data_IF_606757379305
#
_entry.id   IF_606757379305
#
_cell.length_a   1.000
_cell.length_b   1.000
_cell.length_c   1.000
_cell.angle_alpha   90.00
_cell.angle_beta   90.00
_cell.angle_gamma   90.00
#
_symmetry.space_group_name_H-M   'P 1'
#
loop_
_entity.id
_entity.type
_entity.pdbx_description
1 polymer ?
#
# COMPACT_ATOMS: atom_id res chain seq x y z
N UNK A 1 -5.26 6.61 -49.21
CA UNK A 1 -6.37 6.75 -48.18
C UNK A 1 -6.25 5.00 -47.62
N UNK A 2 -5.36 4.91 -46.55
CA UNK A 2 -5.39 3.81 -45.76
C UNK A 2 -6.27 3.49 -44.24
N UNK A 3 -7.31 3.58 -45.01
CA UNK A 3 -8.46 3.36 -43.43
C UNK A 3 -7.73 2.73 -42.03
N UNK A 4 -6.54 2.97 -41.69
CA UNK A 4 -6.23 1.92 -40.30
C UNK A 4 -7.90 1.79 -39.75
N UNK A 5 -8.69 0.79 -39.76
CA UNK A 5 -9.68 0.51 -39.50
C UNK A 5 -8.53 -0.12 -37.39
N UNK A 6 -9.23 1.46 -36.51
CA UNK A 6 -8.44 0.55 -35.56
C UNK A 6 -9.97 0.08 -35.09
N UNK A 7 -9.39 -1.67 -34.81
CA UNK A 7 -10.09 -3.04 -34.83
C UNK A 7 -10.30 -2.40 -32.99
N UNK A 8 -11.32 -1.68 -32.51
CA UNK A 8 -11.47 -1.73 -30.60
C UNK A 8 -11.93 -3.24 -30.03
N UNK A 9 -10.79 -4.07 -30.36
CA UNK A 9 -10.99 -5.13 -29.26
C UNK A 9 -11.29 -4.53 -28.27
N UNK A 10 -12.66 -4.68 -27.86
CA UNK A 10 -13.10 -4.93 -26.61
C UNK A 10 -12.75 -6.21 -25.73
N UNK A 11 -11.11 -5.67 -25.31
CA UNK A 11 -10.18 -6.60 -24.07
C UNK A 11 -10.94 -6.57 -22.54
N UNK A 12 -11.60 -7.73 -22.28
CA UNK A 12 -12.24 -7.58 -21.09
C UNK A 12 -11.26 -7.55 -20.32
N UNK A 13 -11.55 -6.03 -19.23
CA UNK A 13 -11.08 -5.91 -18.46
C UNK A 13 -11.63 -6.66 -16.91
N UNK A 14 -10.73 -6.71 -16.18
CA UNK A 14 -11.08 -7.51 -14.73
C UNK A 14 -11.46 -8.79 -14.94
N UNK A 15 -11.23 -9.54 -15.70
CA UNK A 15 -11.37 -11.72 -15.75
C UNK A 15 -11.58 -12.09 -14.70
N UNK A 16 -12.69 -12.68 -14.16
CA UNK A 16 -11.88 -13.35 -12.80
C UNK A 16 -10.86 -14.67 -13.29
N UNK A 17 -10.19 -14.72 -11.98
CA UNK A 17 -9.10 -15.32 -12.00
C UNK A 17 -7.85 -15.09 -12.55
N UNK A 18 -7.94 -13.89 -13.12
CA UNK A 18 -6.37 -12.53 -13.72
C UNK A 18 -6.18 -12.18 -12.74
N UNK A 19 -4.49 -12.38 -12.94
CA UNK A 19 -3.54 -12.52 -11.69
C UNK A 19 -2.85 -10.96 -12.24
N UNK A 20 -2.61 -10.07 -10.89
CA UNK A 20 -1.89 -9.14 -11.10
C UNK A 20 -0.77 -9.07 -10.42
N UNK A 21 0.52 -8.41 -10.65
CA UNK A 21 1.87 -7.74 -9.79
C UNK A 21 1.07 -6.12 -9.70
N UNK A 22 1.71 -5.90 -8.25
CA UNK A 22 1.31 -4.67 -8.11
C UNK A 22 2.79 -3.99 -7.06
N UNK A 23 3.26 -2.61 -7.87
CA UNK A 23 3.87 -2.27 -7.07
C UNK A 23 3.62 -0.55 -6.94
N UNK A 24 3.97 -0.20 -5.66
CA UNK A 24 3.04 1.17 -5.25
C UNK A 24 4.12 1.82 -4.18
N UNK A 25 4.50 2.92 -3.90
CA UNK A 25 4.94 3.98 -3.59
C UNK A 25 3.94 4.51 -2.59
N UNK A 26 4.86 5.90 -1.73
CA UNK A 26 3.96 6.57 -1.23
C UNK A 26 4.36 7.59 -0.13
N UNK A 27 4.09 8.45 0.84
CA UNK A 27 4.12 8.91 1.97
C UNK A 27 3.41 8.61 3.11
N UNK A 28 3.97 8.07 4.29
CA UNK A 28 3.34 8.02 5.16
C UNK A 28 3.24 9.83 5.96
N UNK A 29 1.82 9.92 6.85
CA UNK A 29 1.40 10.95 7.60
C UNK A 29 1.89 10.75 8.64
N UNK A 30 2.97 11.38 9.55
CA UNK A 30 3.38 11.67 10.47
C UNK A 30 3.25 13.44 10.98
N UNK A 31 3.69 13.68 11.85
CA UNK A 31 3.84 15.43 12.31
C UNK A 31 4.77 15.90 11.42
N UNK A 32 5.65 15.62 10.78
CA UNK A 32 6.58 16.47 9.76
C UNK A 32 6.39 15.73 8.21
N UNK A 33 5.73 15.89 7.36
CA UNK A 33 5.44 15.25 5.73
C UNK A 33 7.01 15.75 5.34
N UNK A 34 7.65 14.53 4.86
CA UNK A 34 8.81 14.79 3.80
C UNK A 34 9.50 13.58 4.19
N UNK A 35 10.27 12.99 4.78
CA UNK A 35 10.90 12.26 4.74
C UNK A 35 10.35 10.63 5.11
N UNK A 36 9.11 10.46 5.32
CA UNK A 36 8.35 8.95 5.58
C UNK A 36 8.04 8.67 4.57
N UNK A 37 8.31 7.46 4.22
CA UNK A 37 8.05 6.73 2.63
C UNK A 37 7.23 5.49 2.56
N UNK A 38 7.09 4.73 2.16
CA UNK A 38 6.58 3.39 1.91
C UNK A 38 7.21 2.29 0.24
N UNK A 39 7.09 1.38 0.42
CA UNK A 39 7.21 0.57 -1.20
C UNK A 39 6.56 -0.60 -0.63
N UNK A 40 6.05 -0.96 -1.42
CA UNK A 40 5.12 -1.87 -1.22
C UNK A 40 4.99 -2.82 -2.57
N UNK A 41 5.29 -3.71 -2.44
CA UNK A 41 4.98 -4.85 -3.51
C UNK A 41 3.71 -6.13 -3.39
N UNK A 42 2.77 -6.02 -4.26
CA UNK A 42 1.88 -7.15 -3.97
C UNK A 42 1.44 -7.88 -5.39
N UNK A 43 0.21 -8.75 -4.97
CA UNK A 43 -0.26 -9.85 -5.97
C UNK A 43 -1.76 -9.50 -5.62
N UNK A 44 -2.32 -9.44 -6.73
CA UNK A 44 -4.05 -9.25 -7.16
C UNK A 44 -4.03 -10.89 -7.49
N UNK A 45 -5.67 -11.00 -7.21
CA UNK A 45 -6.40 -11.83 -8.22
C UNK A 45 -7.54 -11.58 -8.20
N UNK A 46 -8.60 -11.42 -9.13
CA UNK A 46 -9.87 -10.95 -9.97
C UNK A 46 -10.71 -12.06 -9.24
N UNK A 47 -11.64 -11.43 -8.65
CA UNK A 47 -12.88 -12.15 -8.61
C UNK A 47 -14.25 -11.65 -9.46
N UNK A 48 -14.88 -11.74 -8.99
CA UNK A 48 -16.61 -11.48 -9.67
C UNK A 48 -16.62 -9.94 -9.48
N UNK A 49 -16.92 -9.40 -10.40
CA UNK A 49 -17.85 -8.54 -10.25
C UNK A 49 -17.06 -6.95 -9.81
N UNK A 50 -15.51 -7.30 -10.82
CA UNK A 50 -15.00 -5.95 -10.35
C UNK A 50 -14.13 -6.18 -8.66
N UNK A 51 -14.46 -7.61 -7.96
CA UNK A 51 -13.25 -7.47 -6.65
C UNK A 51 -12.37 -8.43 -7.15
N UNK A 52 -11.63 -8.09 -5.53
CA UNK A 52 -9.88 -8.80 -5.79
C UNK A 52 -9.40 -9.03 -4.50
N UNK A 53 -9.15 -10.76 -4.46
CA UNK A 53 -8.08 -10.64 -3.08
C UNK A 53 -6.54 -9.45 -3.73
N UNK A 54 -5.99 -9.65 -2.32
CA UNK A 54 -4.75 -8.78 -1.98
C UNK A 54 -3.95 -9.39 -1.61
N UNK A 55 -2.61 -9.50 -1.99
CA UNK A 55 -1.42 -10.14 -0.73
C UNK A 55 -0.21 -9.01 -1.17
N UNK A 56 0.26 -8.32 -0.35
CA UNK A 56 1.30 -7.64 -0.02
C UNK A 56 2.05 -7.79 1.12
N UNK A 57 3.59 -7.28 0.59
CA UNK A 57 4.68 -6.83 1.61
C UNK A 57 4.91 -5.84 1.65
N UNK A 58 5.45 -4.92 2.22
CA UNK A 58 5.65 -3.59 2.69
C UNK A 58 6.97 -3.32 3.83
N UNK A 59 7.24 -2.65 2.90
CA UNK A 59 8.65 -1.88 3.57
C UNK A 59 8.32 -0.43 3.55
N UNK A 60 8.22 -0.15 5.20
CA UNK A 60 7.69 1.58 5.65
C UNK A 60 9.08 2.01 6.46
N UNK A 61 9.39 3.01 5.79
CA UNK A 61 10.72 4.20 6.70
C UNK A 61 10.24 5.36 7.09
N UNK A 62 9.90 5.75 8.65
CA UNK A 62 9.58 6.65 8.90
C UNK A 62 11.02 7.33 9.97
N UNK A 63 10.67 8.40 10.85
CA UNK A 63 11.53 9.37 11.29
C UNK A 63 10.96 9.71 12.44
N UNK A 64 11.36 9.30 13.88
CA UNK A 64 10.95 10.09 15.26
C UNK A 64 11.72 11.21 15.50
N UNK A 65 11.31 12.11 16.29
CA UNK A 65 11.94 13.36 16.19
C UNK A 65 11.93 13.49 18.17
N UNK A 66 13.42 13.17 18.73
CA UNK A 66 13.49 13.34 20.04
C UNK A 66 14.43 14.57 19.95
N UNK A 67 13.90 15.73 20.44
CA UNK A 67 14.90 17.04 20.39
C UNK A 67 15.68 17.45 19.36
N UNK A 68 16.79 17.46 18.97
CA UNK A 68 17.40 17.42 17.52
C UNK A 68 17.34 15.88 17.22
N UNK A 69 17.59 15.04 17.78
CA UNK A 69 17.89 13.31 17.22
C UNK A 69 16.44 13.23 16.25
N UNK A 70 17.43 12.26 15.04
CA UNK A 70 16.38 11.47 14.17
C UNK A 70 16.32 9.92 14.71
N UNK A 71 15.64 9.51 14.57
CA UNK A 71 15.18 8.16 15.15
C UNK A 71 14.61 7.29 14.32
N UNK A 72 15.54 7.02 13.40
CA UNK A 72 14.99 5.79 12.45
C UNK A 72 14.09 4.54 12.26
N UNK A 73 12.57 4.20 12.11
CA UNK A 73 11.67 3.41 12.58
C UNK A 73 11.62 2.72 11.00
N UNK A 74 11.97 1.53 11.65
CA UNK A 74 11.73 0.10 9.88
C UNK A 74 10.72 -0.63 10.46
N UNK A 75 9.83 -0.25 9.27
CA UNK A 75 8.36 -1.38 9.99
C UNK A 75 8.65 -2.21 8.41
N UNK A 76 8.61 -3.88 8.90
CA UNK A 76 8.16 -4.63 7.36
C UNK A 76 6.59 -5.21 7.92
N UNK A 77 5.77 -5.44 6.77
CA UNK A 77 4.87 -5.57 6.71
C UNK A 77 4.13 -6.72 6.07
N UNK A 78 3.54 -7.64 6.01
CA UNK A 78 2.64 -8.69 4.94
C UNK A 78 1.43 -8.49 5.58
N UNK A 79 0.60 -8.28 4.50
CA UNK A 79 -0.84 -7.81 4.80
C UNK A 79 -1.54 -8.72 3.20
N UNK A 80 -2.79 -9.38 3.91
CA UNK A 80 -3.62 -9.69 2.54
C UNK A 80 -5.09 -9.55 3.29
N UNK A 81 -5.83 -9.33 2.23
CA UNK A 81 -7.09 -9.26 2.37
C UNK A 81 -8.30 -8.92 0.96
N UNK A 82 -8.99 -8.64 1.04
CA UNK A 82 -10.18 -8.13 0.08
C UNK A 82 -10.37 -6.77 -0.99
N UNK A 83 -10.93 -6.73 -1.74
CA UNK A 83 -11.11 -5.42 -2.04
C UNK A 83 -12.48 -5.56 -3.29
N UNK A 84 -13.23 -4.45 -2.77
CA UNK A 84 -14.95 -4.51 -3.04
C UNK A 84 -14.36 -3.01 -4.01
N UNK A 85 -15.33 -3.77 -5.31
CA UNK A 85 -15.19 -2.55 -6.13
C UNK A 85 -16.71 -1.89 -5.71
N UNK A 86 -16.44 -0.12 -5.84
CA UNK A 86 -17.76 0.76 -5.54
C UNK A 86 -18.31 1.06 -6.46
N UNK A 87 -17.28 2.13 -7.87
CA UNK A 87 -17.92 2.89 -8.62
C UNK A 87 -16.86 2.35 -9.65
N UNK A 88 -17.25 2.81 -11.13
CA UNK A 88 -16.60 3.10 -12.28
C UNK A 88 -17.26 3.34 -13.76
N UNK A 89 -16.67 3.79 -14.31
CA UNK A 89 -17.08 4.33 -15.65
C UNK A 89 -17.93 3.27 -16.44
N UNK A 90 -18.95 3.39 -17.31
CA UNK A 90 -19.34 2.53 -18.14
C UNK A 90 -18.48 1.48 -19.10
N UNK A 91 -17.16 1.64 -18.72
CA UNK A 91 -16.16 0.47 -19.98
C UNK A 91 -15.19 0.48 -18.54
N UNK A 92 -15.36 0.40 -17.35
CA UNK A 92 -14.37 0.41 -16.53
C UNK A 92 -12.76 0.86 -16.76
N UNK A 93 -12.96 2.12 -17.60
CA UNK A 93 -11.73 2.47 -17.18
C UNK A 93 -10.98 2.91 -16.02
N UNK A 94 -11.51 3.81 -16.05
CA UNK A 94 -11.90 4.42 -14.31
C UNK A 94 -12.41 3.66 -13.37
N UNK A 95 -11.87 3.09 -12.09
CA UNK A 95 -12.72 2.31 -11.04
C UNK A 95 -12.23 2.75 -9.56
N UNK A 96 -13.17 2.90 -8.88
CA UNK A 96 -12.90 3.21 -7.39
C UNK A 96 -13.56 1.92 -6.50
N UNK A 97 -12.52 1.55 -5.89
CA UNK A 97 -12.30 0.18 -5.21
C UNK A 97 -11.83 0.37 -3.50
N UNK A 98 -12.39 0.00 -2.60
CA UNK A 98 -12.56 -0.21 -1.19
C UNK A 98 -11.80 -1.54 -0.75
N UNK A 99 -11.05 -1.55 -0.08
CA UNK A 99 -10.28 -2.74 0.68
C UNK A 99 -9.92 -2.25 2.13
N UNK A 100 -10.30 -4.00 2.70
CA UNK A 100 -10.09 -4.07 4.45
C UNK A 100 -8.64 -5.27 3.80
N UNK A 101 -7.74 -5.32 4.80
CA UNK A 101 -6.60 -6.35 5.10
C UNK A 101 -6.68 -6.56 6.33
N UNK A 102 -6.15 -7.61 6.62
CA UNK A 102 -5.52 -7.89 8.18
C UNK A 102 -3.53 -7.80 7.92
N UNK A 103 -3.13 -7.19 8.70
CA UNK A 103 -1.52 -6.94 8.59
C UNK A 103 -1.06 -7.51 9.66
N UNK A 104 0.00 -8.16 9.13
CA UNK A 104 0.92 -8.76 10.68
C UNK A 104 2.77 -7.91 9.96
N UNK A 105 3.79 -7.69 11.19
CA UNK A 105 4.72 -7.51 10.75
C UNK A 105 5.54 -7.42 11.71
N UNK A 106 7.02 -6.84 11.78
CA UNK A 106 7.48 -6.54 12.75
C UNK A 106 8.24 -4.66 12.66
N UNK A 107 8.48 -4.57 13.30
CA UNK A 107 8.78 -3.17 13.65
C UNK A 107 10.32 -3.10 13.85
N UNK A 108 11.00 -2.49 13.76
CA UNK A 108 12.92 -2.02 14.59
C UNK A 108 12.97 -0.39 14.77
N UNK A 109 13.46 -0.14 15.82
CA UNK A 109 13.19 1.08 16.02
C UNK A 109 14.98 0.99 16.24
N UNK A 110 15.55 2.33 15.53
CA UNK A 110 17.10 3.08 15.85
C UNK A 110 17.63 1.52 15.48
N UNK A 111 17.59 0.87 14.69
CA UNK A 111 18.07 -0.49 14.19
C UNK A 111 18.55 -1.36 15.07
N UNK A 112 17.79 -1.34 16.23
CA UNK A 112 17.83 -2.20 17.42
C UNK A 112 19.33 -2.15 18.11
N UNK A 113 19.34 -0.59 18.07
CA UNK A 113 20.72 0.11 19.20
C UNK A 113 19.49 0.72 20.07
N UNK A 114 19.65 -0.14 21.61
CA UNK A 114 19.33 0.53 22.75
C UNK A 114 19.89 1.99 23.53
N UNK A 115 20.50 2.54 22.69
CA UNK A 115 21.72 3.62 23.54
C UNK A 115 21.69 5.01 22.15
N UNK A 116 21.13 6.04 22.36
CA UNK A 116 21.32 7.17 21.85
C UNK A 116 22.71 8.07 21.88
N UNK A 117 23.30 9.07 21.02
CA UNK A 117 24.86 9.50 20.98
C UNK A 117 24.87 10.31 22.23
N UNK A 118 23.40 10.63 22.95
CA UNK A 118 23.85 11.45 24.11
C UNK A 118 23.37 10.76 24.86
N UNK A 119 23.84 9.51 25.10
CA UNK A 119 23.60 8.53 26.44
C UNK A 119 22.24 7.95 27.06
N UNK A 120 21.07 8.80 25.97
CA UNK A 120 19.70 8.63 26.43
C UNK A 120 18.93 7.28 26.08
N UNK A 121 18.61 6.32 26.90
CA UNK A 121 17.94 5.47 26.39
C UNK A 121 16.70 5.19 25.92
N UNK A 122 16.43 4.26 24.94
CA UNK A 122 15.45 4.05 24.17
C UNK A 122 14.32 2.93 24.72
N UNK A 123 13.28 3.34 25.17
CA UNK A 123 12.30 2.90 25.91
C UNK A 123 11.92 1.60 25.18
N UNK A 124 11.56 2.01 23.84
CA UNK A 124 10.87 1.45 22.49
C UNK A 124 11.95 0.38 22.29
N UNK A 125 10.96 -1.04 22.00
CA UNK A 125 12.09 -1.98 21.69
C UNK A 125 11.62 -2.18 20.38
N UNK A 126 12.20 -3.24 19.87
CA UNK A 126 12.07 -3.88 18.56
C UNK A 126 10.43 -4.83 18.39
N UNK A 127 9.50 -4.71 18.01
CA UNK A 127 8.19 -5.76 18.41
C UNK A 127 7.81 -6.39 17.07
N UNK A 128 6.97 -7.21 17.62
CA UNK A 128 5.95 -8.01 16.75
C UNK A 128 4.80 -7.15 16.82
N UNK A 129 4.38 -6.77 14.94
CA UNK A 129 2.70 -5.92 15.03
C UNK A 129 2.42 -6.75 14.46
N UNK A 130 0.88 -6.49 14.62
CA UNK A 130 -0.18 -7.05 13.99
C UNK A 130 -1.03 -6.17 13.67
N UNK A 131 -2.25 -5.82 12.91
CA UNK A 131 -3.03 -5.30 12.78
C UNK A 131 -4.47 -5.28 11.76
N UNK A 132 -5.39 -4.19 11.39
CA UNK A 132 -5.97 -3.82 9.98
C UNK A 132 -5.73 -3.09 9.21
N UNK A 133 -6.21 -3.19 8.08
CA UNK A 133 -5.72 -1.79 6.78
C UNK A 133 -6.59 -1.33 5.91
N UNK A 134 -7.45 -0.22 6.01
CA UNK A 134 -8.17 0.35 5.11
C UNK A 134 -7.67 0.71 3.92
N UNK A 135 -8.23 0.50 2.61
CA UNK A 135 -7.51 1.42 1.39
C UNK A 135 -9.09 1.41 0.56
N UNK A 136 -8.39 2.64 0.17
CA UNK A 136 -9.34 3.38 -0.87
C UNK A 136 -8.88 3.63 -2.59
N UNK A 137 -8.75 2.74 -3.27
CA UNK A 137 -8.25 3.22 -4.56
C UNK A 137 -8.46 3.69 -5.74
N UNK A 138 -8.52 4.48 -6.58
CA UNK A 138 -8.76 4.93 -7.70
C UNK A 138 -7.93 4.40 -8.80
N UNK A 139 -8.30 2.98 -9.31
CA UNK A 139 -7.64 2.71 -10.66
C UNK A 139 -7.56 2.97 -11.94
N UNK A 140 -6.85 3.26 -12.87
CA UNK A 140 -7.36 3.79 -14.32
C UNK A 140 -6.63 2.83 -15.14
N UNK A 141 -7.33 1.99 -15.84
CA UNK A 141 -6.85 1.32 -16.67
C UNK A 141 -6.59 2.21 -18.26
N UNK A 142 -4.90 2.26 -17.69
CA UNK A 142 -4.38 2.89 -19.16
C UNK A 142 -4.15 1.50 -20.77
N UNK A 143 -4.37 -0.09 -19.91
CA UNK A 143 -4.80 -0.83 -20.89
C UNK A 143 -4.98 -1.98 -20.94
N UNK A 144 -4.98 -3.06 -21.17
CA UNK A 144 -5.68 -4.24 -20.45
C UNK A 144 -4.62 -4.99 -19.19
N UNK A 145 -3.50 -4.62 -19.53
CA UNK A 145 -2.47 -5.08 -18.48
C UNK A 145 -2.09 -4.25 -17.91
N UNK A 146 -1.78 -2.93 -18.27
CA UNK A 146 -1.64 -1.81 -16.96
C UNK A 146 -2.67 -0.49 -16.29
N UNK A 147 -2.48 -0.90 -15.34
CA UNK A 147 -3.31 -0.36 -14.55
C UNK A 147 -2.34 0.91 -13.49
N UNK A 148 -3.00 1.94 -13.62
CA UNK A 148 -2.62 3.27 -12.39
C UNK A 148 -3.02 3.43 -11.39
N UNK A 149 -2.78 3.11 -10.22
CA UNK A 149 -3.23 3.60 -9.09
C UNK A 149 -3.14 4.56 -8.07
N UNK A 150 -3.98 5.46 -7.88
CA UNK A 150 -3.83 6.74 -6.77
C UNK A 150 -4.74 5.98 -5.63
N UNK A 151 -3.78 5.90 -3.98
CA UNK A 151 -4.18 5.20 -3.08
C UNK A 151 -4.12 5.91 -1.84
N UNK A 152 -5.07 6.02 -1.21
CA UNK A 152 -5.41 6.62 -0.17
C UNK A 152 -5.39 5.31 1.13
N UNK A 153 -4.50 5.35 2.28
CA UNK A 153 -4.17 3.92 2.61
C UNK A 153 -4.72 3.84 4.51
N UNK A 154 -5.02 3.44 5.64
CA UNK A 154 -4.53 3.78 6.50
C UNK A 154 -4.57 2.52 7.19
N UNK A 155 -3.58 2.08 8.40
CA UNK A 155 -3.31 1.00 8.74
C UNK A 155 -3.37 1.48 10.61
N UNK A 156 -3.86 0.53 11.16
CA UNK A 156 -4.43 -0.06 12.85
C UNK A 156 -3.63 -0.92 12.87
N UNK A 157 -2.36 -0.46 13.78
CA UNK A 157 -1.56 -1.87 15.27
C UNK A 157 -2.12 -2.18 16.10
N UNK A 158 -1.59 -2.93 16.89
CA UNK A 158 -1.68 -3.21 17.75
C UNK A 158 0.27 -4.36 18.18
N UNK A 159 0.57 -3.86 19.33
CA UNK A 159 2.00 -4.54 19.32
C UNK A 159 2.99 -3.95 19.50
N UNK A 160 2.85 -2.09 19.17
CA UNK A 160 3.87 -0.97 18.75
C UNK A 160 3.60 -0.33 20.95
N UNK A 161 4.70 0.37 20.44
CA UNK A 161 4.72 1.16 21.43
C UNK A 161 4.68 2.88 20.70
N UNK A 162 4.42 3.13 19.79
CA UNK A 162 4.16 3.91 18.63
C UNK A 162 3.15 4.20 18.35
N UNK A 163 2.74 5.27 17.57
CA UNK A 163 1.63 5.36 17.05
C UNK A 163 0.77 4.48 15.86
N UNK A 164 0.02 4.13 16.92
CA UNK A 164 -1.34 2.76 16.05
C UNK A 164 -1.61 3.07 14.75
N UNK A 165 -2.27 4.21 14.60
CA UNK A 165 -3.35 4.84 13.53
C UNK A 165 -1.93 5.28 12.44
N UNK A 166 -1.54 4.98 11.45
CA UNK A 166 -1.18 5.13 10.54
C UNK A 166 -1.32 5.63 9.18
N UNK A 167 -1.77 6.96 8.94
CA UNK A 167 -2.65 7.16 7.34
C UNK A 167 -1.20 7.15 6.31
N UNK A 168 -1.56 6.69 4.89
CA UNK A 168 -0.69 7.04 4.11
C UNK A 168 -1.73 7.81 2.58
N UNK A 169 -0.93 7.57 1.58
CA UNK A 169 -1.22 8.23 0.61
C UNK A 169 0.11 7.38 -0.63
N UNK A 170 -0.28 7.62 -1.95
CA UNK A 170 0.60 7.19 -2.76
C UNK A 170 0.19 6.67 -4.13
N UNK A 171 1.06 6.56 -4.74
CA UNK A 171 0.49 5.90 -6.42
C UNK A 171 1.51 4.28 -6.99
N UNK A 172 0.73 3.71 -7.69
CA UNK A 172 0.95 2.36 -7.53
C UNK A 172 1.33 2.27 -9.07
N UNK A 173 1.39 1.08 -10.00
CA UNK A 173 1.37 0.40 -11.01
C UNK A 173 0.77 -1.40 -10.76
N UNK A 174 -0.17 -2.05 -11.69
CA UNK A 174 -0.52 -3.20 -11.88
C UNK A 174 -0.39 -3.68 -12.97
N UNK A 175 0.36 -4.65 -13.07
CA UNK A 175 0.13 -5.32 -14.72
C UNK A 175 -0.38 -6.69 -14.34
N UNK A 176 -1.42 -6.79 -14.63
CA UNK A 176 -2.20 -8.33 -15.28
C UNK A 176 -1.78 -9.00 -16.46
N UNK A 177 -1.92 -10.71 -16.03
CA UNK A 177 -1.40 -11.49 -17.00
C UNK A 177 -2.38 -12.47 -16.27
#
# INVERSE_FOLDING_TARGET
FILMAITVTQAQRMLPKQKGLEVSTGVVSNDKIGNDYYLNIGMTVNGKNGNYQLWALEYTHQYHYYKDLRIPQETYTAEGGYSLFLLGDARKNITLNFGITGVVGYESINRGEAMLYDGAKILSQDNFIYGAGGRLTLETYLSDRFVLILQGRTKVFWGTDLEQFRPSAGVGLRFNF
#
